data_IF_846063677991
#
_entry.id   IF_846063677991
#
_cell.length_a   1.000
_cell.length_b   1.000
_cell.length_c   1.000
_cell.angle_alpha   90.00
_cell.angle_beta   90.00
_cell.angle_gamma   90.00
#
_symmetry.space_group_name_H-M   'P 1'
#
loop_
_entity.id
_entity.type
_entity.pdbx_description
1 polymer ?
#
# COMPACT_ATOMS: atom_id res chain seq x y z
N UNK A 1 -9.70 14.25 -2.22
CA UNK A 1 -8.25 13.54 -1.41
C UNK A 1 -8.15 12.37 -1.20
N UNK A 2 -6.79 12.27 -1.65
CA UNK A 2 -6.25 10.79 -1.03
C UNK A 2 -5.57 11.27 0.75
N UNK A 3 -6.20 10.59 1.37
CA UNK A 3 -5.48 10.77 2.98
C UNK A 3 -5.27 9.18 3.21
N UNK A 4 -4.23 9.43 3.62
CA UNK A 4 -3.04 7.77 4.70
C UNK A 4 -3.73 8.26 6.13
N UNK A 5 -4.26 7.18 6.77
CA UNK A 5 -4.20 6.75 7.76
C UNK A 5 -3.56 5.75 8.58
N UNK A 6 -2.50 6.27 9.96
CA UNK A 6 -1.72 5.45 10.43
C UNK A 6 -2.22 5.02 11.81
N UNK A 7 -2.59 3.58 12.29
CA UNK A 7 -3.32 3.09 12.85
C UNK A 7 -2.46 2.28 13.73
N UNK A 8 -2.39 2.21 15.31
CA UNK A 8 -1.88 1.61 16.24
C UNK A 8 -2.51 0.65 16.89
N UNK A 9 -2.70 -0.73 16.85
CA UNK A 9 -4.36 -1.52 17.56
C UNK A 9 -3.42 -2.31 18.11
N UNK A 10 -4.34 -3.05 19.13
CA UNK A 10 -3.67 -4.67 19.71
C UNK A 10 -3.48 -5.28 19.00
N UNK A 11 -2.76 -6.06 18.88
CA UNK A 11 -2.95 -7.59 17.95
C UNK A 11 -3.69 -8.50 18.33
N UNK A 12 -4.99 -8.39 18.60
CA UNK A 12 -5.94 -9.21 18.58
C UNK A 12 -6.86 -9.80 18.08
N UNK A 13 -7.16 -11.30 17.96
CA UNK A 13 -8.81 -12.03 17.27
C UNK A 13 -9.48 -10.71 16.79
N UNK A 14 -9.65 -9.99 15.52
CA UNK A 14 -10.84 -9.59 15.24
C UNK A 14 -10.85 -8.30 15.27
N UNK A 15 -9.55 -7.40 16.02
CA UNK A 15 -9.36 -5.95 15.97
C UNK A 15 -9.19 -5.25 14.33
N UNK A 16 -8.66 -5.95 13.45
CA UNK A 16 -8.63 -5.50 12.30
C UNK A 16 -10.07 -5.96 11.45
N UNK A 17 -10.83 -6.81 12.46
CA UNK A 17 -11.84 -6.88 10.96
C UNK A 17 -13.59 -5.71 11.73
N UNK A 18 -12.49 -5.47 13.07
CA UNK A 18 -13.66 -4.27 13.53
C UNK A 18 -13.41 -3.03 12.55
N UNK A 19 -11.73 -2.68 12.51
CA UNK A 19 -11.40 -1.78 11.98
C UNK A 19 -12.09 -1.84 10.38
N UNK A 20 -11.91 -2.62 9.56
CA UNK A 20 -12.40 -3.13 7.86
C UNK A 20 -13.93 -2.87 8.15
N UNK A 21 -14.64 -3.29 9.21
CA UNK A 21 -15.75 -3.62 9.29
C UNK A 21 -16.82 -2.02 9.41
N UNK A 22 -16.11 -1.09 10.07
CA UNK A 22 -16.48 0.18 9.91
C UNK A 22 -16.15 0.72 9.43
N UNK A 23 -15.20 0.99 8.11
CA UNK A 23 -15.04 1.70 6.86
C UNK A 23 -16.34 1.10 5.99
N UNK A 24 -16.69 -0.38 5.93
CA UNK A 24 -17.92 -0.98 5.27
C UNK A 24 -19.02 -0.31 5.76
N UNK A 25 -19.64 -0.33 7.09
CA UNK A 25 -20.86 0.48 7.80
C UNK A 25 -21.02 1.75 7.63
N UNK A 26 -19.92 2.78 7.47
CA UNK A 26 -19.82 4.37 7.29
C UNK A 26 -20.13 4.73 5.54
N UNK A 27 -19.51 3.38 4.90
CA UNK A 27 -19.72 4.08 3.26
C UNK A 27 -18.29 4.91 2.93
N UNK A 28 -17.12 3.89 3.55
CA UNK A 28 -15.98 4.84 3.93
C UNK A 28 -14.81 4.08 2.46
N UNK A 29 -14.39 4.38 1.52
CA UNK A 29 -13.55 4.44 0.35
C UNK A 29 -12.26 3.46 1.18
N UNK A 30 -11.59 2.47 0.94
CA UNK A 30 -10.59 2.00 1.07
C UNK A 30 -9.81 2.01 -0.32
N UNK A 31 -8.71 2.83 -0.64
CA UNK A 31 -8.11 2.01 -1.79
C UNK A 31 -6.75 1.45 -1.64
N UNK A 32 -6.56 1.23 -0.55
CA UNK A 32 -5.46 0.20 0.03
C UNK A 32 -5.61 0.02 1.76
N UNK A 33 -4.83 -1.12 2.13
CA UNK A 33 -4.68 -1.08 3.46
C UNK A 33 -3.85 -2.34 3.52
N UNK A 34 -2.62 -1.65 4.80
CA UNK A 34 -1.61 -2.70 4.47
C UNK A 34 -1.74 -3.29 6.30
N UNK A 35 -1.32 -4.19 6.77
CA UNK A 35 -1.54 -4.46 8.41
C UNK A 35 -0.19 -5.45 8.87
N UNK A 36 0.88 -5.18 9.63
CA UNK A 36 1.86 -6.17 9.97
C UNK A 36 2.12 -5.65 11.52
N UNK A 37 2.62 -6.75 12.35
CA UNK A 37 3.15 -6.29 13.82
C UNK A 37 3.90 -5.50 13.79
N UNK A 38 4.30 -4.48 15.01
CA UNK A 38 5.27 -3.77 14.69
C UNK A 38 6.40 -4.53 15.93
N UNK A 39 7.39 -3.75 16.45
CA UNK A 39 9.01 -3.83 16.91
C UNK A 39 8.20 -4.29 18.33
N UNK A 40 6.77 -4.24 18.95
CA UNK A 40 5.97 -4.56 19.92
C UNK A 40 5.38 -5.46 19.29
N UNK A 41 5.26 -6.98 19.58
CA UNK A 41 4.51 -7.93 18.98
C UNK A 41 2.66 -7.97 19.90
N UNK A 42 3.07 -7.17 20.53
CA UNK A 42 1.25 -6.96 21.48
C UNK A 42 0.54 -5.85 20.00
N UNK A 43 1.52 -5.33 19.16
CA UNK A 43 0.91 -4.38 18.59
C UNK A 43 0.45 -4.42 16.88
N UNK A 44 -0.19 -4.01 16.18
CA UNK A 44 0.31 -3.91 15.07
C UNK A 44 -0.22 -2.78 14.17
N UNK A 45 0.53 -2.65 13.46
CA UNK A 45 0.56 -1.25 12.74
C UNK A 45 -0.15 -1.40 11.71
N UNK A 46 -1.48 -0.39 11.14
CA UNK A 46 -2.27 -0.92 9.81
C UNK A 46 -2.18 0.55 9.47
N UNK A 47 -2.06 0.45 7.56
CA UNK A 47 -2.01 1.74 7.14
C UNK A 47 -3.11 1.95 6.49
N UNK A 48 -3.94 2.53 5.85
CA UNK A 48 -5.13 2.73 5.40
C UNK A 48 -5.03 4.13 4.26
N UNK A 49 -5.19 3.84 2.95
CA UNK A 49 -5.53 4.82 2.18
C UNK A 49 -6.53 4.80 1.90
N UNK A 50 -7.65 6.18 1.90
CA UNK A 50 -9.08 6.27 1.50
C UNK A 50 -8.95 7.63 0.69
N UNK A 51 -9.54 7.77 -0.22
CA UNK A 51 -10.50 8.94 -0.75
C UNK A 51 -11.57 9.81 -0.31
N UNK A 52 -11.46 11.07 -0.10
CA UNK A 52 -12.67 11.57 0.58
C UNK A 52 -12.53 13.22 0.54
N UNK A 53 -13.28 13.60 0.77
CA UNK A 53 -13.09 15.28 2.01
C UNK A 53 -12.49 15.23 3.18
N UNK A 54 -12.17 16.42 3.31
CA UNK A 54 -11.90 16.87 5.02
C UNK A 54 -12.32 16.27 6.00
N UNK A 55 -13.85 16.48 5.76
CA UNK A 55 -14.93 16.40 6.76
C UNK A 55 -15.28 14.17 6.64
N UNK A 56 -14.65 14.01 5.60
CA UNK A 56 -14.61 12.49 5.62
C UNK A 56 -13.39 11.82 6.41
N UNK A 57 -11.88 12.45 6.09
CA UNK A 57 -11.53 12.13 7.42
C UNK A 57 -11.22 12.31 8.80
N UNK A 58 -11.96 13.33 8.60
CA UNK A 58 -12.46 14.27 10.15
C UNK A 58 -13.36 12.96 10.59
N UNK A 59 -14.26 12.57 10.49
CA UNK A 59 -15.25 11.40 10.64
C UNK A 59 -14.73 9.85 10.64
N UNK A 60 -13.39 9.78 9.75
CA UNK A 60 -12.87 8.17 9.64
C UNK A 60 -12.18 8.08 11.32
N UNK A 61 -11.10 9.44 11.36
CA UNK A 61 -10.23 9.56 12.92
C UNK A 61 -11.34 9.46 13.64
N UNK A 62 -12.51 10.01 13.88
CA UNK A 62 -13.34 10.46 14.93
C UNK A 62 -14.01 9.00 15.28
N UNK A 63 -14.28 7.85 14.88
CA UNK A 63 -15.02 6.47 14.67
C UNK A 63 -13.66 5.61 14.81
N UNK A 64 -12.65 5.62 14.32
CA UNK A 64 -11.34 5.09 14.64
C UNK A 64 -11.00 5.12 16.27
N UNK A 65 -11.13 6.05 16.46
CA UNK A 65 -11.13 6.77 17.96
C UNK A 65 -11.71 5.84 19.18
N UNK A 66 -12.87 5.30 18.52
CA UNK A 66 -14.50 5.08 19.49
C UNK A 66 -13.40 3.61 19.79
N UNK A 67 -12.73 2.51 18.61
CA UNK A 67 -12.57 1.05 18.94
C UNK A 67 -11.47 1.10 19.75
N UNK A 68 -12.44 0.10 21.09
CA UNK A 68 -11.50 0.44 22.19
C UNK A 68 -9.58 -0.27 21.81
N UNK A 69 -9.56 -1.56 20.61
CA UNK A 69 -8.48 -1.58 20.22
C UNK A 69 -7.59 -0.61 19.73
N UNK A 70 -7.91 0.42 19.20
CA UNK A 70 -7.18 1.51 18.77
C UNK A 70 -6.60 2.39 19.84
N UNK A 71 -5.32 1.75 19.66
CA UNK A 71 -4.39 2.53 20.19
C UNK A 71 -3.86 4.28 20.28
N UNK A 72 -3.77 3.99 18.59
CA UNK A 72 -3.30 5.60 18.52
C UNK A 72 -4.20 5.93 16.68
N UNK A 73 -3.92 7.13 16.34
CA UNK A 73 -4.82 7.57 14.63
C UNK A 73 -4.06 8.16 14.73
N UNK A 74 -3.56 8.31 13.70
CA UNK A 74 -2.08 9.55 12.96
C UNK A 74 -3.11 9.52 11.47
N UNK A 75 -3.28 11.00 10.98
CA UNK A 75 -3.06 11.15 9.71
C UNK A 75 -1.48 11.79 9.07
N UNK A 76 -1.29 10.83 8.66
CA UNK A 76 0.23 10.53 7.58
C UNK A 76 0.12 11.90 6.44
N UNK A 77 -0.81 12.20 5.78
CA UNK A 77 -0.96 13.12 4.58
C UNK A 77 -0.85 14.54 5.10
N UNK A 78 -1.22 14.49 6.38
CA UNK A 78 -1.06 16.11 6.99
C UNK A 78 0.56 16.50 7.77
N UNK A 79 1.32 15.60 7.65
CA UNK A 79 2.68 15.40 7.80
C UNK A 79 3.82 14.96 7.15
N UNK A 80 5.05 15.54 7.14
CA UNK A 80 6.35 15.28 6.11
C UNK A 80 6.41 13.73 6.94
N UNK A 81 6.48 12.89 5.46
CA UNK A 81 6.39 11.27 5.77
C UNK A 81 6.92 10.33 4.76
N UNK A 82 7.41 9.57 4.71
CA UNK A 82 7.40 8.30 3.87
C UNK A 82 6.31 7.12 3.42
N UNK A 83 5.99 6.85 2.64
CA UNK A 83 5.22 6.05 2.00
C UNK A 83 6.32 5.36 0.77
N UNK A 84 6.03 3.88 0.98
CA UNK A 84 6.25 2.97 0.03
C UNK A 84 5.25 1.21 -0.07
N UNK A 85 5.68 1.16 -1.37
CA UNK A 85 4.64 0.09 -1.45
C UNK A 85 5.61 -0.79 -2.40
N UNK A 86 5.01 -2.29 -2.19
CA UNK A 86 5.75 -2.97 -3.03
C UNK A 86 4.92 -3.88 -3.56
N UNK A 87 5.02 -4.23 -5.04
CA UNK A 87 4.66 -5.12 -6.17
C UNK A 87 5.29 -6.35 -6.64
N UNK A 88 4.80 -7.17 -6.46
CA UNK A 88 5.12 -8.16 -7.40
C UNK A 88 4.45 -8.17 -9.16
N UNK A 89 4.97 -8.41 -10.18
CA UNK A 89 4.58 -8.41 -11.43
C UNK A 89 4.98 -9.54 -12.11
N UNK A 90 4.13 -10.79 -12.57
CA UNK A 90 4.92 -11.64 -13.41
C UNK A 90 4.19 -11.27 -14.98
N UNK A 91 4.92 -11.12 -15.52
CA UNK A 91 5.09 -10.60 -16.97
C UNK A 91 5.56 -11.38 -18.41
N UNK A 92 5.32 -11.77 -19.47
CA UNK A 92 5.29 -12.57 -20.32
C UNK A 92 6.42 -11.65 -21.09
N UNK A 93 7.47 -11.97 -21.70
CA UNK A 93 8.07 -11.79 -22.52
C UNK A 93 7.82 -12.23 -24.17
N UNK A 94 6.73 -12.02 -24.77
CA UNK A 94 6.21 -12.28 -25.78
C UNK A 94 6.54 -11.59 -27.30
N UNK A 95 6.28 -10.40 -27.30
CA UNK A 95 6.79 -9.06 -27.86
C UNK A 95 8.04 -9.15 -28.31
N UNK A 96 7.79 -9.54 -29.77
CA UNK A 96 8.86 -9.17 -31.02
C UNK A 96 9.54 -7.66 -31.27
N UNK A 97 8.98 -6.76 -30.48
CA UNK A 97 8.93 -5.32 -31.15
C UNK A 97 8.59 -4.62 -30.11
N UNK A 98 8.66 -4.91 -28.64
CA UNK A 98 8.15 -3.61 -27.72
C UNK A 98 9.27 -3.86 -27.20
N UNK A 99 9.28 -2.87 -26.23
CA UNK A 99 10.48 -1.93 -25.02
C UNK A 99 11.13 -3.33 -24.66
N UNK A 100 12.07 -3.12 -24.48
CA UNK A 100 13.24 -4.01 -23.68
C UNK A 100 12.48 -3.96 -22.12
N UNK A 101 12.47 -5.35 -21.59
CA UNK A 101 11.52 -5.42 -20.50
C UNK A 101 12.78 -5.17 -19.81
N UNK A 102 14.35 -5.79 -19.50
CA UNK A 102 15.53 -5.47 -18.71
C UNK A 102 15.84 -4.00 -18.89
N UNK A 103 15.41 -3.28 -19.93
CA UNK A 103 15.86 -1.98 -19.86
C UNK A 103 14.71 -1.13 -19.23
N UNK A 104 13.57 -1.74 -19.30
CA UNK A 104 12.52 -1.07 -18.44
C UNK A 104 12.90 -0.87 -16.71
N UNK A 105 13.23 -2.92 -16.53
CA UNK A 105 13.61 -3.01 -14.94
C UNK A 105 14.43 -2.19 -14.56
N UNK A 106 15.95 -2.42 -15.56
CA UNK A 106 17.05 -1.23 -15.01
C UNK A 106 16.24 0.53 -14.60
N UNK A 107 16.23 1.17 -16.07
CA UNK A 107 15.24 2.66 -15.67
C UNK A 107 14.35 2.64 -14.59
N UNK A 108 13.55 1.69 -13.80
CA UNK A 108 12.79 2.10 -12.99
C UNK A 108 13.35 1.38 -11.53
N UNK A 109 14.95 0.78 -11.56
CA UNK A 109 15.42 0.39 -10.71
C UNK A 109 15.08 -0.75 -9.85
N UNK A 110 14.02 -1.57 -10.94
CA UNK A 110 13.53 -3.08 -10.28
C UNK A 110 13.97 -3.98 -10.03
N UNK A 111 13.75 -5.14 -9.61
CA UNK A 111 14.69 -5.91 -9.39
C UNK A 111 13.75 -7.46 -9.92
N UNK A 112 14.23 -8.51 -11.32
CA UNK A 112 13.81 -9.77 -11.55
C UNK A 112 14.22 -10.60 -10.40
N UNK A 113 13.05 -11.10 -9.89
CA UNK A 113 13.52 -12.11 -9.14
C UNK A 113 12.88 -13.80 -9.12
N UNK A 114 12.00 -13.96 -10.72
CA UNK A 114 11.97 -15.13 -10.44
C UNK A 114 11.89 -15.07 -12.31
N UNK A 115 12.77 -16.25 -13.31
CA UNK A 115 12.72 -16.45 -14.51
C UNK A 115 12.18 -17.47 -14.81
N UNK A 116 11.33 -18.14 -15.83
CA UNK A 116 11.07 -19.29 -16.32
C UNK A 116 10.33 -18.95 -17.87
N UNK A 117 10.64 -20.03 -18.89
CA UNK A 117 9.83 -19.84 -20.08
C UNK A 117 9.43 -18.61 -21.20
N UNK A 118 10.53 -17.51 -20.26
CA UNK A 118 10.66 -15.98 -20.86
C UNK A 118 9.21 -15.39 -20.29
N UNK A 119 8.67 -16.15 -19.66
CA UNK A 119 7.47 -15.54 -17.91
C UNK A 119 8.87 -14.86 -16.63
N UNK A 120 8.76 -13.83 -16.50
CA UNK A 120 9.28 -12.82 -15.27
C UNK A 120 8.66 -12.34 -14.33
N UNK A 121 9.09 -12.57 -13.53
CA UNK A 121 8.20 -11.80 -11.98
C UNK A 121 9.29 -10.95 -11.49
N UNK A 122 8.90 -9.62 -11.65
CA UNK A 122 10.14 -8.50 -11.28
C UNK A 122 9.29 -7.61 -9.78
N UNK A 123 9.83 -7.49 -9.60
CA UNK A 123 9.93 -7.37 -7.57
C UNK A 123 9.84 -5.67 -8.30
N UNK A 124 8.74 -4.47 -7.86
CA UNK A 124 8.93 -3.30 -7.92
C UNK A 124 8.45 -2.36 -6.35
N UNK A 125 9.25 -1.58 -6.20
CA UNK A 125 9.19 -0.74 -4.80
C UNK A 125 9.22 0.65 -5.14
N UNK A 126 8.37 1.41 -4.39
CA UNK A 126 8.68 2.52 -4.44
C UNK A 126 6.81 3.62 -4.20
N UNK A 127 6.89 4.55 -4.13
CA UNK A 127 5.42 5.30 -4.17
C UNK A 127 4.87 4.68 -5.36
N UNK A 128 3.36 4.89 -4.78
CA UNK A 128 2.40 4.33 -5.68
C UNK A 128 2.18 4.64 -7.27
N UNK A 129 2.98 6.06 -7.08
CA UNK A 129 2.97 6.57 -8.43
C UNK A 129 4.15 6.27 -9.46
N UNK A 130 5.01 5.71 -8.67
CA UNK A 130 6.65 4.73 -9.72
C UNK A 130 5.69 3.77 -10.31
N UNK A 131 5.13 2.46 -8.92
CA UNK A 131 4.89 1.19 -9.32
C UNK A 131 3.47 1.35 -10.58
N UNK A 132 2.82 2.34 -10.74
CA UNK A 132 1.86 2.55 -11.70
C UNK A 132 2.25 3.24 -12.90
N UNK A 133 3.33 3.86 -12.94
CA UNK A 133 4.23 4.35 -13.91
C UNK A 133 5.05 3.06 -14.77
N UNK A 134 5.07 2.04 -14.26
CA UNK A 134 5.80 0.80 -14.26
C UNK A 134 4.51 0.08 -15.04
N UNK A 135 3.96 0.14 -14.47
CA UNK A 135 2.37 -0.55 -15.33
C UNK A 135 2.16 -0.11 -16.43
N UNK A 136 1.89 0.98 -16.63
CA UNK A 136 1.24 1.71 -17.63
C UNK A 136 2.64 2.12 -19.06
N UNK A 137 4.00 1.58 -18.60
CA UNK A 137 4.52 1.39 -19.40
C UNK A 137 4.95 -0.02 -19.93
N UNK A 138 4.30 -0.76 -19.83
CA UNK A 138 4.30 -2.31 -20.08
C UNK A 138 2.85 -2.08 -21.06
N UNK A 139 2.52 -3.06 -21.89
CA UNK A 139 1.53 -3.54 -22.84
C UNK A 139 0.80 -4.32 -22.00
N UNK A 140 -0.97 -3.80 -21.13
CA UNK A 140 -1.35 -5.17 -20.52
C UNK A 140 -1.65 -6.65 -20.69
N UNK A 141 -1.62 -6.90 -22.49
CA UNK A 141 -1.29 -8.07 -22.49
C UNK A 141 -0.12 -9.07 -22.22
N UNK A 142 0.55 -8.34 -22.35
CA UNK A 142 2.29 -8.90 -21.26
C UNK A 142 1.80 -9.20 -19.91
N UNK A 143 0.85 -8.91 -19.54
CA UNK A 143 0.51 -8.86 -17.78
C UNK A 143 0.09 -9.90 -17.54
N UNK A 144 0.54 -11.10 -17.24
CA UNK A 144 -0.25 -12.23 -16.72
C UNK A 144 -0.62 -11.70 -15.38
N UNK A 145 -0.03 -11.53 -14.26
CA UNK A 145 -0.48 -11.56 -12.85
C UNK A 145 0.62 -10.01 -11.91
N UNK A 146 -0.20 -9.83 -10.94
CA UNK A 146 0.17 -8.42 -10.07
C UNK A 146 -0.06 -9.04 -8.85
N UNK A 147 0.19 -8.67 -7.95
CA UNK A 147 0.39 -8.41 -5.93
C UNK A 147 0.90 -7.70 -5.86
N UNK A 148 -0.19 -6.76 -5.14
CA UNK A 148 0.35 -5.36 -4.44
C UNK A 148 0.43 -5.64 -2.94
N UNK A 149 1.10 -4.97 -2.12
CA UNK A 149 1.16 -4.88 -0.58
C UNK A 149 -0.13 -4.11 -0.44
N UNK A 150 -0.22 -2.79 -1.09
CA UNK A 150 -0.72 -1.33 -0.98
C UNK A 150 0.05 -0.44 -0.19
N UNK A 151 -0.12 0.60 0.45
CA UNK A 151 0.86 1.16 1.09
C UNK A 151 1.37 0.99 2.82
N UNK A 152 2.27 1.38 2.85
CA UNK A 152 3.13 1.44 4.06
C UNK A 152 3.46 2.73 4.59
N UNK A 153 3.47 3.27 5.17
CA UNK A 153 4.22 4.93 5.72
C UNK A 153 4.83 5.26 7.39
N UNK A 154 5.40 6.03 7.43
CA UNK A 154 5.76 6.49 8.36
C UNK A 154 6.41 8.12 8.15
N UNK A 155 6.31 8.82 9.69
CA UNK A 155 6.36 10.07 9.90
C UNK A 155 7.88 10.34 9.74
N UNK A 156 8.13 11.67 8.81
CA UNK A 156 9.77 11.79 9.09
C UNK A 156 10.74 12.51 10.35
N UNK A 157 12.07 11.98 10.63
CA UNK A 157 12.39 12.69 11.64
C UNK A 157 12.24 11.76 12.79
N UNK A 158 12.24 12.91 13.97
CA UNK A 158 12.35 11.88 15.27
C UNK A 158 10.94 11.52 15.85
N UNK A 159 9.54 12.28 15.36
CA UNK A 159 8.47 11.84 15.73
C UNK A 159 8.17 10.30 15.28
N UNK A 160 7.70 9.93 16.54
CA UNK A 160 6.93 8.85 17.04
C UNK A 160 5.77 9.10 16.54
N UNK A 161 5.12 7.94 15.64
CA UNK A 161 3.66 7.75 15.71
C UNK A 161 3.12 6.79 16.63
#
# INVERSE_FOLDING_TARGET
MRHIISVILEDEAGALSRVAGLFTQRGFNIESLTVAQTNDPTLSRMTIVSSGSERVLEQIVKQLNKLIEVVKVSDLTSQDHVERELMLAKISSTSKEGVDLKELVEIFGCKVVDVKDKIYTIEVSGKTKKINAFLDAIEPSNIIEISRTGVTGISRGKKLI
#
